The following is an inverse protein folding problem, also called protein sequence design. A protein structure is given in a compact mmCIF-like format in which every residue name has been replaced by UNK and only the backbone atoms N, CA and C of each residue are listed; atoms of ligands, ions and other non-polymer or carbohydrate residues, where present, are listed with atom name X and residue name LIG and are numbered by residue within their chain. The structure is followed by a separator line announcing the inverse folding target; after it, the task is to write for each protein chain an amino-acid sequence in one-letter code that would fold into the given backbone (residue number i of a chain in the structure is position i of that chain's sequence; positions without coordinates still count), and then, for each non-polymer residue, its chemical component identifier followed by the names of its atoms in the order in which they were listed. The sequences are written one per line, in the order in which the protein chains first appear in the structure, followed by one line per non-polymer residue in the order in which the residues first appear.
data_IF_525210115057
#
_entry.id   IF_525210115057
#
_cell.length_a   1.000
_cell.length_b   1.000
_cell.length_c   1.000
_cell.angle_alpha   90.00
_cell.angle_beta   90.00
_cell.angle_gamma   90.00
#
_symmetry.space_group_name_H-M   'P 1'
#
loop_
_entity.id
_entity.type
_entity.pdbx_description
1 polymer ?
#
# COMPACT_ATOMS: atom_id res chain seq x y z
N UNK A 1 -0.06 13.06 -0.32
CA UNK A 1 0.55 11.92 -0.65
C UNK A 1 1.38 13.01 -2.33
N UNK A 2 2.72 12.71 -2.06
CA UNK A 2 3.58 12.90 -3.33
C UNK A 2 4.39 11.45 -3.77
N UNK A 3 4.87 12.04 -5.32
CA UNK A 3 5.36 11.23 -5.77
C UNK A 3 6.52 12.03 -6.04
N UNK A 4 7.88 11.25 -5.82
CA UNK A 4 8.81 11.43 -6.08
C UNK A 4 9.34 12.09 -7.72
N UNK A 5 9.89 13.27 -8.31
CA UNK A 5 10.31 13.18 -9.39
C UNK A 5 11.68 13.13 -9.74
N UNK A 6 12.60 13.82 -8.72
CA UNK A 6 14.08 13.72 -8.47
C UNK A 6 14.26 13.21 -7.35
N UNK A 7 15.16 12.59 -6.69
CA UNK A 7 15.38 12.29 -5.46
C UNK A 7 16.40 13.58 -5.39
N UNK A 8 15.86 13.78 -3.90
CA UNK A 8 16.69 15.07 -3.44
C UNK A 8 16.20 16.28 -3.78
N UNK A 9 15.49 16.41 -4.88
CA UNK A 9 15.41 17.26 -5.34
C UNK A 9 14.20 18.18 -5.71
N UNK A 10 12.81 17.61 -6.23
CA UNK A 10 11.64 17.30 -6.43
C UNK A 10 10.55 16.07 -6.15
N UNK A 11 9.54 17.00 -5.52
CA UNK A 11 8.60 15.87 -5.57
C UNK A 11 7.36 16.65 -5.94
N UNK A 12 6.27 16.08 -6.63
CA UNK A 12 5.12 16.50 -7.26
C UNK A 12 4.05 15.90 -6.10
N UNK A 13 3.15 17.12 -5.72
CA UNK A 13 2.36 16.56 -4.94
C UNK A 13 0.84 16.49 -5.55
N UNK A 14 -0.07 14.65 -5.50
CA UNK A 14 -0.62 14.31 -5.97
C UNK A 14 -1.98 14.96 -5.18
N UNK A 15 -2.09 14.79 -4.07
CA UNK A 15 -3.58 15.28 -3.12
C UNK A 15 -3.25 14.79 -1.80
N UNK A 16 -3.82 15.27 -0.68
CA UNK A 16 -4.31 15.39 0.60
C UNK A 16 -4.54 14.44 1.00
N UNK A 17 -4.13 14.13 2.54
CA UNK A 17 -5.07 12.69 3.18
C UNK A 17 -6.42 13.18 3.81
N UNK A 18 -7.49 12.76 3.83
CA UNK A 18 -8.83 13.35 5.13
C UNK A 18 -8.35 13.49 6.70
N UNK A 19 -7.16 11.88 7.03
CA UNK A 19 -6.90 12.18 8.21
C UNK A 19 -5.39 11.34 8.44
N UNK A 20 -5.08 11.93 9.93
CA UNK A 20 -3.63 10.86 9.55
C UNK A 20 -4.02 9.86 10.87
N UNK A 21 -3.39 8.57 11.07
CA UNK A 21 -2.95 7.86 12.28
C UNK A 21 -1.94 7.92 13.28
N UNK A 22 -2.05 8.07 13.84
CA UNK A 22 -0.70 8.35 14.53
C UNK A 22 -0.20 7.81 15.90
N UNK A 23 0.37 6.73 16.10
CA UNK A 23 0.93 6.55 17.61
C UNK A 23 2.08 7.30 18.43
N UNK A 24 1.66 7.71 18.84
CA UNK A 24 2.80 8.52 20.35
C UNK A 24 3.22 7.83 21.47
N UNK A 25 4.77 7.44 21.81
CA UNK A 25 5.14 6.87 22.66
C UNK A 25 6.22 7.67 23.29
N UNK A 26 5.85 7.30 24.85
CA UNK A 26 7.46 8.11 25.85
C UNK A 26 7.17 9.55 25.60
N UNK A 27 5.63 10.18 25.43
CA UNK A 27 4.94 11.60 25.78
C UNK A 27 3.76 11.48 26.98
N UNK A 28 4.42 12.14 27.80
CA UNK A 28 3.29 12.85 28.64
C UNK A 28 2.25 13.84 28.34
N UNK A 29 1.81 14.72 27.27
CA UNK A 29 1.19 15.26 26.80
C UNK A 29 0.87 14.62 24.59
N UNK A 30 0.21 13.24 24.77
CA UNK A 30 -0.21 12.98 23.63
C UNK A 30 -1.23 14.35 23.19
N UNK A 31 -2.09 14.74 23.59
CA UNK A 31 -3.25 15.41 23.05
C UNK A 31 -2.62 16.64 22.61
N UNK A 32 -1.62 17.56 22.87
CA UNK A 32 -0.88 18.90 22.86
C UNK A 32 -0.02 18.65 21.39
N UNK A 33 0.29 17.42 21.60
CA UNK A 33 1.49 16.32 20.73
C UNK A 33 0.39 16.62 19.30
N UNK A 34 -0.49 15.77 19.00
CA UNK A 34 -1.78 15.32 18.54
C UNK A 34 -2.52 17.18 17.71
N UNK A 35 -2.94 17.30 18.46
CA UNK A 35 -2.92 19.07 18.11
C UNK A 35 -2.14 19.74 17.12
N UNK A 36 -0.63 19.55 17.60
CA UNK A 36 0.56 20.84 16.63
C UNK A 36 0.88 19.77 15.10
N UNK A 37 -0.03 18.46 15.26
CA UNK A 37 0.16 17.59 14.06
C UNK A 37 -1.17 18.04 13.09
N UNK A 38 -1.91 18.31 14.10
CA UNK A 38 -3.35 18.51 13.04
C UNK A 38 -2.93 20.11 12.85
N UNK A 39 -2.92 21.02 13.64
CA UNK A 39 -2.16 22.27 12.94
C UNK A 39 -1.16 22.43 11.74
N UNK A 40 -0.20 21.40 11.74
CA UNK A 40 1.01 21.02 10.58
C UNK A 40 0.65 20.68 9.12
N UNK A 41 -0.77 19.49 9.42
CA UNK A 41 -1.15 18.95 8.05
C UNK A 41 -2.37 19.35 8.01
N UNK A 42 -2.86 20.24 8.50
CA UNK A 42 -4.14 20.92 8.09
C UNK A 42 -5.04 19.76 8.04
N UNK A 43 -5.17 18.76 8.79
CA UNK A 43 -6.03 17.40 8.74
C UNK A 43 -6.33 16.73 10.21
N UNK A 44 -7.49 16.33 10.35
CA UNK A 44 -7.90 15.34 11.62
C UNK A 44 -6.68 14.25 11.95
N UNK A 45 -6.46 14.10 13.13
CA UNK A 45 -5.18 13.27 13.58
C UNK A 45 -6.29 12.45 14.71
N UNK A 46 -6.20 10.89 14.09
CA UNK A 46 -6.33 10.24 15.06
C UNK A 46 -5.23 9.32 16.05
N UNK A 47 -5.36 9.32 16.91
CA UNK A 47 -4.47 8.84 18.06
C UNK A 47 -4.61 7.60 18.05
N UNK A 48 -3.87 6.52 17.92
CA UNK A 48 -3.74 5.12 17.86
C UNK A 48 -2.77 4.82 19.53
N UNK A 49 -3.42 3.36 19.75
CA UNK A 49 -3.09 2.70 21.10
C UNK A 49 -1.42 2.69 21.25
N UNK A 50 -0.80 2.71 20.32
CA UNK A 50 0.68 2.11 20.33
C UNK A 50 0.66 1.92 19.06
N UNK A 51 2.57 1.75 18.69
CA UNK A 51 3.17 1.22 17.39
C UNK A 51 2.73 0.61 16.94
N UNK A 52 2.51 -1.08 17.23
CA UNK A 52 1.72 -1.74 16.10
C UNK A 52 0.62 -1.65 15.68
N UNK A 53 -0.54 -0.37 16.07
CA UNK A 53 -1.57 -0.35 15.49
C UNK A 53 -1.18 0.49 14.57
N UNK A 54 -0.04 1.20 14.17
CA UNK A 54 0.51 1.82 13.29
C UNK A 54 1.08 1.49 12.44
N UNK A 55 1.73 0.56 12.74
CA UNK A 55 2.60 -0.06 11.98
C UNK A 55 1.35 -1.15 11.06
N UNK A 56 0.62 -1.50 11.30
CA UNK A 56 -0.54 -2.67 10.65
C UNK A 56 -1.75 -1.34 9.80
N UNK A 57 -1.36 -0.20 10.19
CA UNK A 57 -2.31 0.69 9.12
C UNK A 57 -1.76 0.58 7.44
N UNK A 58 -0.38 0.17 7.41
CA UNK A 58 0.53 0.34 6.06
C UNK A 58 -0.49 -1.03 5.27
N UNK A 59 -0.87 -0.46 4.05
CA UNK A 59 -1.31 -1.88 3.04
C UNK A 59 -0.78 -2.23 2.35
N UNK A 60 0.54 -1.49 2.17
CA UNK A 60 1.61 -2.03 1.07
C UNK A 60 1.99 -3.58 1.38
N UNK A 61 2.31 -4.10 2.85
CA UNK A 61 2.75 -5.46 2.52
C UNK A 61 1.95 -6.61 2.46
N UNK A 62 0.62 -6.23 2.15
CA UNK A 62 -0.10 -7.25 1.47
C UNK A 62 -0.72 -6.62 -0.06
N UNK A 63 -0.66 -5.59 0.06
CA UNK A 63 -1.05 -4.91 -1.31
C UNK A 63 -0.23 -5.04 -2.06
N UNK A 64 0.94 -5.30 -2.46
CA UNK A 64 2.61 -5.14 -3.35
C UNK A 64 2.41 -6.36 -3.48
N UNK A 65 2.69 -7.68 -2.18
CA UNK A 65 2.89 -9.04 -2.78
C UNK A 65 1.61 -9.78 -3.50
N UNK A 66 0.60 -9.21 -3.40
CA UNK A 66 -0.65 -9.83 -4.22
C UNK A 66 -0.83 -9.44 -5.88
N UNK A 67 -0.06 -8.55 -6.02
CA UNK A 67 0.37 -7.97 -7.39
C UNK A 67 1.38 -9.08 -8.18
N UNK A 68 2.22 -8.83 -7.11
CA UNK A 68 3.73 -9.05 -7.62
C UNK A 68 3.46 -10.56 -7.81
N UNK A 69 2.82 -11.31 -6.99
CA UNK A 69 2.74 -12.76 -7.05
C UNK A 69 1.92 -13.12 -8.30
N UNK A 70 1.12 -12.35 -8.62
CA UNK A 70 -0.20 -12.97 -9.87
C UNK A 70 0.73 -12.36 -11.08
N UNK A 71 1.78 -11.10 -11.15
CA UNK A 71 2.31 -10.74 -12.22
C UNK A 71 3.50 -12.03 -12.49
N UNK A 72 4.24 -12.53 -11.44
CA UNK A 72 5.47 -13.34 -11.66
C UNK A 72 5.40 -14.71 -11.42
N UNK A 73 4.22 -15.54 -10.77
CA UNK A 73 4.61 -16.40 -9.68
C UNK A 73 5.01 -17.69 -10.80
N UNK A 74 4.86 -17.78 -12.09
CA UNK A 74 5.24 -17.97 -13.11
C UNK A 74 6.95 -18.20 -13.57
N UNK A 75 7.26 -16.62 -13.34
CA UNK A 75 8.77 -16.88 -13.88
C UNK A 75 10.07 -17.50 -13.48
N UNK A 76 10.47 -17.34 -14.34
CA UNK A 76 11.92 -17.94 -13.76
C UNK A 76 13.00 -16.43 -14.88
N UNK A 77 14.11 -16.93 -13.91
CA UNK A 77 15.10 -16.33 -15.05
C UNK A 77 15.47 -16.33 -16.62
N UNK A 78 15.20 -17.31 -17.19
CA UNK A 78 14.49 -17.54 -18.77
C UNK A 78 13.80 -16.93 -19.39
N UNK A 79 12.33 -16.46 -18.45
CA UNK A 79 11.06 -15.71 -19.02
C UNK A 79 11.47 -13.93 -19.12
N UNK A 80 11.27 -13.94 -20.60
CA UNK A 80 11.73 -12.36 -20.88
C UNK A 80 10.05 -11.78 -21.08
N UNK A 81 9.61 -10.01 -20.88
CA UNK A 81 8.54 -9.81 -21.59
C UNK A 81 8.93 -8.71 -22.63
N UNK A 82 7.74 -8.59 -23.07
CA UNK A 82 8.03 -7.71 -24.68
C UNK A 82 7.77 -6.03 -23.56
N UNK A 83 6.69 -6.66 -22.62
CA UNK A 83 7.04 -5.05 -22.46
C UNK A 83 7.15 -4.46 -21.09
N UNK A 84 7.01 -3.71 -20.03
CA UNK A 84 6.92 -3.17 -18.89
C UNK A 84 5.32 -3.12 -18.38
N UNK A 85 5.03 -3.67 -16.91
CA UNK A 85 3.66 -3.53 -16.64
C UNK A 85 2.83 -2.22 -15.75
N UNK A 86 1.77 -1.82 -16.26
CA UNK A 86 1.24 -1.12 -15.07
C UNK A 86 0.44 -1.77 -14.15
N UNK A 87 1.30 -1.36 -12.82
CA UNK A 87 1.07 -1.46 -11.64
C UNK A 87 -0.44 -1.94 -10.88
N UNK A 88 -0.81 -0.80 -11.50
CA UNK A 88 -2.21 -0.63 -10.88
C UNK A 88 -3.53 -0.62 -12.12
N UNK A 89 -3.01 -0.50 -12.93
CA UNK A 89 -4.74 -0.24 -14.19
C UNK A 89 -4.56 -1.82 -14.70
N UNK A 90 -3.00 -2.31 -14.27
CA UNK A 90 -3.28 -3.71 -14.88
C UNK A 90 -3.73 -4.71 -14.12
N UNK A 91 -4.49 -4.03 -12.46
CA UNK A 91 -4.35 -5.10 -11.69
C UNK A 91 -5.41 -6.40 -11.92
N UNK A 92 -5.83 -7.13 -11.46
CA UNK A 92 -6.49 -8.15 -11.79
C UNK A 92 -7.46 -8.80 -10.64
N UNK A 93 -8.64 -9.60 -10.94
CA UNK A 93 -9.52 -9.76 -10.21
C UNK A 93 -8.51 -11.16 -9.13
N UNK A 94 -7.86 -11.84 -9.97
CA UNK A 94 -7.00 -12.97 -9.11
C UNK A 94 -5.95 -12.20 -8.10
N UNK A 95 -5.68 -11.10 -8.20
CA UNK A 95 -4.73 -9.98 -7.06
C UNK A 95 -5.51 -9.68 -6.46
N UNK A 96 -6.76 -9.45 -6.55
CA UNK A 96 -8.31 -8.78 -5.38
C UNK A 96 -8.34 -10.45 -4.74
N UNK A 97 -8.41 -11.35 -5.09
CA UNK A 97 -9.22 -12.13 -4.16
C UNK A 97 -8.12 -12.37 -3.11
N UNK A 98 -6.75 -12.45 -3.71
CA UNK A 98 -5.29 -12.73 -3.33
C UNK A 98 -5.04 -11.18 -2.07
N UNK A 99 -5.40 -10.31 -2.42
CA UNK A 99 -5.79 -9.28 -1.48
C UNK A 99 -6.46 -9.56 -0.74
N UNK A 100 -7.96 -9.92 -0.85
CA UNK A 100 -8.28 -10.06 -0.02
C UNK A 100 -8.41 -11.22 1.39
N UNK A 101 -7.76 -12.91 0.43
CA UNK A 101 -7.50 -13.52 1.49
C UNK A 101 -6.44 -12.97 2.22
N UNK A 102 -5.14 -12.31 2.35
CA UNK A 102 -4.19 -11.91 3.15
C UNK A 102 -4.73 -10.95 3.85
N UNK A 103 -6.08 -9.83 3.49
CA UNK A 103 -6.30 -9.24 4.62
C UNK A 103 -7.25 -10.08 5.48
N UNK A 104 -7.68 -11.15 5.12
CA UNK A 104 -8.22 -11.98 6.16
C UNK A 104 -7.21 -12.66 7.12
N UNK A 105 -6.37 -12.92 6.74
CA UNK A 105 -4.81 -13.64 7.58
C UNK A 105 -4.67 -12.36 8.54
N UNK A 106 -4.75 -11.31 7.52
CA UNK A 106 -4.30 -10.41 8.61
C UNK A 106 -4.67 -9.83 10.03
N UNK A 107 -6.59 -9.67 9.89
CA UNK A 107 -7.40 -9.51 10.60
C UNK A 107 -7.42 -10.91 11.92
N UNK A 108 -6.74 -11.89 11.20
CA UNK A 108 -7.12 -12.88 12.28
C UNK A 108 -6.11 -13.15 12.76
N UNK A 109 -4.34 -12.44 12.38
CA UNK A 109 -3.37 -12.73 13.29
C UNK A 109 -3.53 -11.25 14.23
N UNK A 110 -4.24 -9.81 13.75
CA UNK A 110 -4.75 -9.00 14.48
C UNK A 110 -5.43 -9.52 15.77
N UNK A 111 -6.04 -10.41 15.73
CA UNK A 111 -7.38 -11.04 16.87
C UNK A 111 -6.67 -11.22 17.86
N UNK A 112 -5.53 -11.90 17.93
CA UNK A 112 -4.48 -12.51 18.68
C UNK A 112 -3.25 -11.62 19.32
N UNK A 113 -3.49 -10.51 18.72
CA UNK A 113 -2.63 -9.40 19.24
C UNK A 113 -3.08 -8.12 20.28
N UNK A 114 -2.88 -7.71 21.35
CA UNK A 114 -3.25 -6.52 21.77
C UNK A 114 -3.40 -5.49 21.55
N UNK A 115 -3.83 -5.41 20.36
CA UNK A 115 -4.40 -4.13 19.91
C UNK A 115 -6.15 -4.03 19.55
N UNK A 116 -6.14 -2.53 19.44
CA UNK A 116 -7.96 -2.14 19.39
C UNK A 116 -8.32 -2.89 17.93
N UNK A 117 -9.44 -3.52 17.66
CA UNK A 117 -9.89 -4.08 16.52
C UNK A 117 -10.14 -2.86 15.53
N UNK A 118 -10.38 -1.96 16.09
CA UNK A 118 -11.34 -0.69 15.34
C UNK A 118 -10.53 -0.11 14.87
N UNK A 119 -8.84 0.59 14.85
CA UNK A 119 -7.86 1.01 14.04
C UNK A 119 -7.75 0.56 13.31
N UNK A 120 -7.90 -0.53 12.56
CA UNK A 120 -7.83 -0.80 10.61
C UNK A 120 -9.09 -0.85 10.37
N UNK A 121 -9.48 -0.78 9.01
CA UNK A 121 -10.33 -1.20 8.00
C UNK A 121 -10.04 -2.21 7.29
N UNK A 122 -11.06 -3.23 7.28
CA UNK A 122 -10.79 -4.03 6.42
C UNK A 122 -10.72 -3.57 4.84
N UNK A 123 -10.26 -4.46 3.87
CA UNK A 123 -9.27 -3.79 2.45
C UNK A 123 -10.51 -3.48 1.94
N UNK A 124 -11.67 -4.48 1.61
CA UNK A 124 -13.14 -4.15 0.87
C UNK A 124 -13.71 -2.92 1.39
N UNK A 125 -14.18 -2.66 2.45
CA UNK A 125 -14.66 -1.15 3.15
C UNK A 125 -13.53 -0.07 2.42
N UNK A 126 -11.93 -0.11 3.08
CA UNK A 126 -11.32 0.88 2.41
C UNK A 126 -11.57 1.30 1.54
N UNK A 127 -11.64 0.25 0.45
CA UNK A 127 -11.60 0.51 -1.15
C UNK A 127 -13.33 0.56 -1.42
N UNK A 128 -14.28 0.90 -0.70
CA UNK A 128 -15.36 1.09 -1.41
C UNK A 128 -15.97 0.02 -1.89
N UNK A 129 -15.45 -1.32 -1.92
CA UNK A 129 -15.73 -2.56 -2.37
C UNK A 129 -16.80 -3.54 -1.68
N UNK A 130 -17.19 -4.51 -2.54
CA UNK A 130 -17.94 -5.23 -1.82
C UNK A 130 -16.77 -6.82 -2.08
N UNK A 131 -16.86 -6.79 -3.04
CA UNK A 131 -15.86 -8.38 -3.84
C UNK A 131 -14.55 -7.96 -4.44
N UNK A 132 -14.13 -9.26 -5.17
CA UNK A 132 -12.94 -8.61 -5.89
C UNK A 132 -13.28 -8.30 -7.41
N UNK A 133 -14.08 -8.64 -8.36
CA UNK A 133 -13.94 -7.16 -9.35
C UNK A 133 -14.41 -6.08 -9.18
N UNK A 134 -15.21 -5.79 -7.81
CA UNK A 134 -15.44 -4.35 -7.69
C UNK A 134 -13.98 -3.84 -6.70
N UNK A 135 -12.86 -4.29 -6.23
CA UNK A 135 -12.12 -4.00 -5.85
C UNK A 135 -11.06 -3.99 -6.79
N UNK A 136 -11.08 -4.44 -7.96
CA UNK A 136 -10.12 -4.55 -9.39
C UNK A 136 -10.61 -3.06 -9.99
N UNK A 137 -11.76 -3.16 -10.01
CA UNK A 137 -12.21 -2.11 -10.73
C UNK A 137 -12.07 -0.40 -9.54
N UNK A 138 -11.81 -0.25 -8.42
CA UNK A 138 -11.29 0.65 -7.75
C UNK A 138 -9.97 1.02 -8.08
N UNK A 139 -9.44 -0.47 -7.46
CA UNK A 139 -8.15 0.41 -7.79
C UNK A 139 -7.49 0.58 -8.97
N UNK A 140 -8.35 -0.33 -9.98
CA UNK A 140 -7.89 0.91 -11.69
C UNK A 140 -8.21 2.10 -12.05
N UNK A 141 -8.87 2.75 -11.00
CA UNK A 141 -9.69 3.62 -11.12
C UNK A 141 -8.79 4.94 -9.96
N UNK A 142 -8.16 4.32 -9.01
CA UNK A 142 -7.67 5.62 -8.62
C UNK A 142 -6.40 6.56 -9.24
N UNK A 143 -6.98 7.85 -9.18
CA UNK A 143 -6.00 8.79 -10.01
C UNK A 143 -4.26 8.79 -10.02
N UNK A 144 -4.27 9.11 -8.11
CA UNK A 144 -2.76 8.57 -7.74
C UNK A 144 -2.09 7.48 -8.00
N UNK A 145 -2.42 6.04 -8.57
CA UNK A 145 -2.09 4.73 -8.96
C UNK A 145 -1.78 4.94 -10.32
N UNK A 146 -2.21 5.86 -11.04
CA UNK A 146 -2.13 6.17 -12.87
C UNK A 146 -0.41 6.25 -13.25
N UNK A 147 0.14 5.37 -14.12
CA UNK A 147 1.05 5.66 -14.41
C UNK A 147 2.16 5.13 -13.54
N UNK A 148 1.94 4.31 -12.57
CA UNK A 148 2.67 3.52 -11.80
C UNK A 148 3.27 2.15 -12.59
N UNK A 149 4.62 2.26 -13.08
CA UNK A 149 4.93 1.06 -13.72
C UNK A 149 5.51 0.11 -12.35
N UNK A 150 4.98 -1.21 -13.29
CA UNK A 150 5.82 -2.36 -12.87
C UNK A 150 7.41 -2.80 -12.17
N UNK A 151 7.93 -2.87 -11.01
CA UNK A 151 9.38 -3.02 -10.79
C UNK A 151 10.01 -3.87 -11.85
N UNK A 152 10.31 -3.15 -13.16
CA UNK A 152 11.37 -4.13 -13.73
C UNK A 152 12.47 -3.39 -14.48
N UNK A 153 13.19 -4.50 -14.91
CA UNK A 153 14.50 -4.11 -15.36
C UNK A 153 14.75 -4.94 -16.84
N UNK A 154 15.10 -3.78 -17.87
CA UNK A 154 14.94 -4.47 -19.20
C UNK A 154 16.75 -4.55 -19.87
N UNK A 155 16.81 -5.63 -20.60
CA UNK A 155 17.69 -6.23 -21.10
C UNK A 155 17.81 -5.90 -22.63
N UNK A 156 18.82 -6.84 -23.61
CA UNK A 156 18.71 -7.03 -24.90
C UNK A 156 17.66 -7.73 -25.47
N UNK A 157 17.43 -8.76 -24.31
CA UNK A 157 16.15 -10.12 -24.59
C UNK A 157 14.98 -9.55 -24.12
N UNK A 158 14.05 -8.34 -23.22
CA UNK A 158 13.42 -7.91 -22.83
C UNK A 158 13.40 -7.46 -21.69
N UNK A 159 12.13 -7.50 -20.91
CA UNK A 159 11.96 -6.94 -19.96
C UNK A 159 12.11 -8.55 -18.25
N UNK A 160 12.35 -7.90 -17.18
CA UNK A 160 12.52 -8.89 -16.24
C UNK A 160 12.35 -8.37 -14.92
N UNK A 161 11.54 -9.09 -13.40
CA UNK A 161 11.51 -8.39 -12.33
C UNK A 161 12.68 -7.68 -11.87
N UNK A 162 12.26 -6.54 -11.15
CA UNK A 162 13.78 -6.27 -10.62
C UNK A 162 13.61 -6.39 -9.00
N UNK A 163 14.58 -7.27 -9.11
CA UNK A 163 14.64 -8.39 -7.80
C UNK A 163 15.16 -7.39 -6.79
N UNK A 164 15.74 -6.19 -6.83
CA UNK A 164 16.07 -5.30 -6.09
C UNK A 164 15.68 -4.07 -5.23
N UNK A 165 14.65 -4.03 -6.57
CA UNK A 165 13.88 -2.93 -5.96
C UNK A 165 13.25 -3.23 -4.55
N UNK A 166 12.59 -1.80 -4.24
CA UNK A 166 11.85 -1.68 -2.67
C UNK A 166 10.82 -2.62 -2.70
N UNK A 167 9.98 -3.33 -4.00
CA UNK A 167 8.77 -4.03 -3.90
C UNK A 167 9.59 -5.30 -3.26
N UNK A 168 10.02 -5.77 -4.05
CA UNK A 168 10.74 -7.09 -3.83
C UNK A 168 11.58 -7.30 -2.22
N UNK A 169 12.34 -5.86 -2.04
CA UNK A 169 12.63 -6.53 -0.74
C UNK A 169 12.82 -6.02 0.52
N UNK A 170 11.23 -4.65 0.36
CA UNK A 170 11.16 -4.37 1.50
C UNK A 170 9.34 -4.70 2.29
N UNK A 171 8.55 -4.73 0.82
CA UNK A 171 7.21 -5.32 1.13
C UNK A 171 6.81 -6.83 1.16
#
# INVERSE_FOLDING_TARGET
IARTNVYGESAHLLGYKNSHNIAIERCEDKEGFRAIIEELFDAPVRLLNNYYEASFTNSNPILHPSRLYTLFKDWNKEVYYDRQFLFYEEWTDEASELLIALDRELFSLLSRLPVAPSFLTPILPYYESTDAASLTYKIRSINSFKGIVTPMIHSDKGWQPDLNSRYFQED
#
